data_IF_566111921065
#
_entry.id   IF_566111921065
#
_cell.length_a   1.000
_cell.length_b   1.000
_cell.length_c   1.000
_cell.angle_alpha   90.00
_cell.angle_beta   90.00
_cell.angle_gamma   90.00
#
_symmetry.space_group_name_H-M   'P 1'
#
loop_
_entity.id
_entity.type
_entity.pdbx_description
1 polymer ?
#
# COMPACT_ATOMS: atom_id res chain seq x y z
N UNK A 1 21.16 35.69 5.34
CA UNK A 1 20.47 34.42 4.69
C UNK A 1 21.32 32.99 5.49
N UNK A 2 20.47 32.55 6.32
CA UNK A 2 21.20 31.62 7.43
C UNK A 2 19.93 30.94 7.65
N UNK A 3 18.78 31.15 6.97
CA UNK A 3 17.49 29.87 7.69
C UNK A 3 17.39 28.52 6.65
N UNK A 4 18.17 28.03 7.43
CA UNK A 4 17.97 26.20 6.95
C UNK A 4 16.42 26.05 7.24
N UNK A 5 16.03 25.45 6.02
CA UNK A 5 14.13 25.14 6.43
C UNK A 5 15.09 23.39 6.87
N UNK A 6 14.66 22.98 8.08
CA UNK A 6 14.65 21.83 8.08
C UNK A 6 12.96 21.16 8.30
N UNK A 7 12.91 20.49 7.03
CA UNK A 7 11.98 19.75 7.02
C UNK A 7 12.06 18.62 8.19
N UNK A 8 10.71 18.60 8.90
CA UNK A 8 10.65 17.47 10.02
C UNK A 8 10.89 16.08 9.45
N UNK A 9 11.34 14.80 9.72
CA UNK A 9 11.74 13.54 9.01
C UNK A 9 10.18 12.97 8.89
N UNK A 10 9.21 13.03 10.22
CA UNK A 10 8.09 12.87 9.66
C UNK A 10 7.49 13.56 8.50
N UNK A 11 7.57 14.60 8.35
CA UNK A 11 7.40 15.63 7.15
C UNK A 11 8.04 14.80 5.74
N UNK A 12 9.08 14.18 5.97
CA UNK A 12 10.13 14.46 4.40
C UNK A 12 9.56 12.52 4.22
N UNK A 13 9.02 11.90 5.48
CA UNK A 13 8.30 10.47 5.44
C UNK A 13 7.18 10.33 4.58
N UNK A 14 6.10 11.45 4.87
CA UNK A 14 5.04 12.14 4.28
C UNK A 14 5.06 12.32 2.97
N UNK A 15 6.27 13.29 2.41
CA UNK A 15 6.54 13.22 1.14
C UNK A 15 6.75 12.21 0.40
N UNK A 16 7.69 11.37 0.57
CA UNK A 16 8.04 10.00 0.52
C UNK A 16 6.94 8.83 -0.17
N UNK A 17 6.07 8.94 0.93
CA UNK A 17 5.05 7.94 1.42
C UNK A 17 4.10 8.44 0.04
N UNK A 18 3.56 9.86 0.10
CA UNK A 18 3.14 10.26 -1.31
C UNK A 18 3.37 10.13 -2.39
N UNK A 19 4.24 9.97 -2.75
CA UNK A 19 4.80 10.32 -4.29
C UNK A 19 4.40 9.05 -5.51
N UNK A 20 4.55 9.63 -6.64
CA UNK A 20 3.68 8.48 -7.66
C UNK A 20 4.66 8.73 -8.73
N UNK A 21 5.46 7.79 -9.18
CA UNK A 21 6.10 7.91 -10.65
C UNK A 21 4.99 8.02 -11.82
N UNK A 22 5.67 8.72 -13.12
CA UNK A 22 5.12 8.62 -14.33
C UNK A 22 5.44 7.16 -14.61
N UNK A 23 6.46 6.11 -14.76
CA UNK A 23 6.47 5.40 -14.96
C UNK A 23 5.87 4.03 -14.32
N UNK A 24 5.28 3.72 -13.35
CA UNK A 24 4.42 3.26 -12.16
C UNK A 24 2.95 3.78 -13.00
N UNK A 25 2.76 5.24 -13.17
CA UNK A 25 1.43 5.49 -13.96
C UNK A 25 0.44 4.51 -15.25
N UNK A 26 1.51 4.71 -15.65
CA UNK A 26 1.47 4.16 -17.39
C UNK A 26 1.62 2.31 -17.17
N UNK A 27 2.63 2.05 -15.91
CA UNK A 27 2.50 0.20 -15.97
C UNK A 27 0.81 -0.34 -15.78
N UNK A 28 0.54 0.26 -14.48
CA UNK A 28 -0.68 0.76 -13.72
C UNK A 28 -2.13 0.76 -14.86
N UNK A 29 -1.84 1.79 -16.20
CA UNK A 29 -3.40 2.38 -16.76
C UNK A 29 -4.03 1.25 -17.45
N UNK A 30 -3.49 0.06 -17.70
CA UNK A 30 -4.37 -1.16 -18.15
C UNK A 30 -5.10 -1.94 -16.66
N UNK A 31 -4.66 -1.42 -15.80
CA UNK A 31 -5.16 -2.30 -14.71
C UNK A 31 -6.14 -1.45 -13.99
N UNK A 32 -7.79 -1.93 -14.30
CA UNK A 32 -8.51 -1.41 -13.85
C UNK A 32 -8.40 -2.24 -12.25
N UNK A 33 -7.35 -1.57 -11.53
CA UNK A 33 -7.63 -1.34 -9.91
C UNK A 33 -8.34 -0.83 -8.84
N UNK A 34 -9.36 -2.00 -8.29
CA UNK A 34 -9.43 -1.32 -6.80
C UNK A 34 -8.60 -0.81 -5.76
N UNK A 35 -7.57 -0.87 -6.05
CA UNK A 35 -6.37 -0.19 -5.07
C UNK A 35 -6.09 1.06 -5.77
N UNK A 36 -5.32 1.97 -4.60
CA UNK A 36 -4.47 2.88 -5.62
C UNK A 36 -3.23 2.97 -4.52
N UNK A 37 -2.26 2.20 -4.24
CA UNK A 37 -1.02 2.32 -3.97
C UNK A 37 -0.12 0.88 -4.73
N UNK A 38 0.69 1.16 -4.96
CA UNK A 38 1.38 0.27 -5.75
C UNK A 38 3.02 0.27 -5.39
N UNK A 39 3.35 -0.77 -4.92
CA UNK A 39 5.09 -0.18 -4.87
C UNK A 39 6.16 -0.81 -5.47
N UNK A 40 6.73 -0.71 -6.48
CA UNK A 40 8.19 -1.98 -7.01
C UNK A 40 9.84 -1.63 -6.99
N UNK A 41 10.07 -2.71 -7.05
CA UNK A 41 11.74 -2.60 -6.83
C UNK A 41 12.04 -2.75 -8.04
N UNK A 42 13.13 -1.76 -8.40
CA UNK A 42 13.89 -1.87 -9.77
C UNK A 42 15.42 -1.78 -9.24
N UNK A 43 15.80 -2.23 -8.30
CA UNK A 43 17.15 -2.94 -8.32
C UNK A 43 17.27 -3.84 -7.11
N UNK A 44 17.88 -4.96 -7.24
CA UNK A 44 18.08 -5.82 -5.52
C UNK A 44 18.45 -5.15 -4.49
N UNK A 45 17.90 -5.51 -3.24
CA UNK A 45 18.47 -4.87 -1.70
C UNK A 45 19.77 -5.55 -1.68
N UNK A 46 20.67 -6.04 -2.25
CA UNK A 46 22.13 -6.54 -1.80
C UNK A 46 22.89 -5.56 -3.09
N UNK A 47 22.25 -4.94 -3.97
CA UNK A 47 22.83 -3.72 -4.73
C UNK A 47 22.30 -2.35 -4.42
N UNK A 48 21.47 -2.31 -4.02
CA UNK A 48 21.10 -1.15 -3.14
C UNK A 48 21.19 -0.88 -1.39
N UNK A 49 21.36 -1.69 -0.83
CA UNK A 49 21.92 -1.56 0.52
C UNK A 49 21.04 -0.67 1.34
N UNK A 50 21.55 0.90 2.12
CA UNK A 50 20.60 1.57 2.99
C UNK A 50 20.13 2.73 1.91
N UNK A 51 19.98 2.73 0.52
CA UNK A 51 19.43 3.10 -0.27
C UNK A 51 18.24 2.45 -0.77
N UNK A 52 18.21 1.53 -0.59
CA UNK A 52 16.91 0.62 -1.29
C UNK A 52 15.93 1.34 -1.91
N UNK A 53 15.28 2.29 -1.04
CA UNK A 53 14.29 2.80 -0.97
C UNK A 53 13.38 4.01 -2.35
N UNK A 54 15.02 4.32 -2.19
CA UNK A 54 15.69 5.23 -3.80
C UNK A 54 15.37 4.30 -4.88
N UNK A 55 15.76 3.46 -4.64
CA UNK A 55 15.11 2.74 -6.15
C UNK A 55 13.67 2.29 -6.18
N UNK A 56 12.67 2.71 -5.35
CA UNK A 56 11.67 2.68 -5.07
C UNK A 56 10.87 3.52 -6.28
N UNK A 57 9.93 2.30 -7.22
CA UNK A 57 8.67 2.73 -8.24
C UNK A 57 7.60 2.93 -7.95
N UNK A 58 7.50 4.04 -7.48
CA UNK A 58 5.56 4.16 -6.84
C UNK A 58 4.61 4.53 -7.24
N UNK A 59 3.93 3.42 -7.40
CA UNK A 59 1.98 3.94 -7.55
C UNK A 59 1.05 5.12 -6.86
N UNK A 60 1.01 5.86 -6.72
CA UNK A 60 0.21 6.25 -5.86
C UNK A 60 -0.97 7.14 -6.17
N UNK A 61 -2.43 7.12 -6.82
CA UNK A 61 -2.90 7.65 -7.30
C UNK A 61 -4.17 8.05 -5.95
N UNK A 62 -4.25 8.78 -5.68
CA UNK A 62 -5.44 9.40 -4.57
C UNK A 62 -5.23 8.33 -3.44
N UNK A 63 -3.87 7.58 -3.26
CA UNK A 63 -4.11 6.68 -2.04
C UNK A 63 -3.81 7.30 -0.86
N UNK A 64 -3.96 6.14 0.11
CA UNK A 64 -3.36 6.34 1.48
C UNK A 64 -2.38 5.58 1.92
N UNK A 65 -0.75 5.66 1.59
CA UNK A 65 0.14 5.04 1.83
C UNK A 65 0.85 5.13 3.37
N UNK A 66 0.56 4.20 4.29
CA UNK A 66 1.07 3.64 5.26
C UNK A 66 2.25 3.12 5.70
N UNK A 67 3.71 3.75 6.29
CA UNK A 67 4.43 2.94 6.70
C UNK A 67 4.09 1.62 7.91
N UNK A 68 5.02 0.94 7.99
CA UNK A 68 4.93 -0.02 8.70
C UNK A 68 4.73 -0.22 10.29
N UNK A 69 5.67 1.20 10.48
CA UNK A 69 5.32 1.57 12.04
C UNK A 69 4.20 2.29 12.45
N UNK A 70 3.53 2.78 11.19
CA UNK A 70 1.77 3.19 12.04
C UNK A 70 0.88 2.30 11.76
N UNK A 71 1.69 1.21 10.14
CA UNK A 71 0.10 0.11 10.87
C UNK A 71 0.36 -0.66 12.02
N UNK A 72 1.82 -0.90 12.61
CA UNK A 72 2.04 -1.93 13.62
C UNK A 72 1.09 -0.66 14.93
N UNK A 73 1.34 0.10 14.74
CA UNK A 73 0.52 1.41 16.00
C UNK A 73 -1.15 1.12 15.45
N UNK A 74 -1.62 1.25 14.41
CA UNK A 74 -2.79 0.90 14.43
C UNK A 74 -3.43 -0.15 15.04
N UNK A 75 -2.46 -1.60 14.51
CA UNK A 75 -2.96 -2.85 15.05
C UNK A 75 -2.75 -2.54 16.68
N UNK A 76 -2.07 -1.87 17.60
CA UNK A 76 -1.98 -1.67 18.74
C UNK A 76 -2.92 -0.77 19.83
N UNK A 77 -3.71 0.17 18.68
CA UNK A 77 -5.21 0.64 18.98
C UNK A 77 -6.29 0.17 18.83
N UNK A 78 -6.39 -0.19 17.64
CA UNK A 78 -7.67 -1.08 17.49
C UNK A 78 -7.47 -2.52 17.44
N UNK A 79 -8.69 -3.30 17.02
CA UNK A 79 -8.53 -4.91 16.82
C UNK A 79 -8.51 -4.76 15.11
N UNK A 80 -7.74 -5.50 14.21
CA UNK A 80 -7.71 -5.91 13.10
C UNK A 80 -8.15 -7.19 12.65
N UNK A 81 -8.60 -7.73 12.07
CA UNK A 81 -9.03 -9.15 11.74
C UNK A 81 -8.53 -8.95 10.43
N UNK A 82 -7.48 -10.31 9.90
CA UNK A 82 -7.26 -10.38 9.27
C UNK A 82 -8.48 -11.07 8.03
N UNK A 83 -8.38 -10.92 6.73
CA UNK A 83 -9.17 -11.37 6.01
C UNK A 83 -8.54 -10.91 4.23
N UNK A 84 -8.88 -12.25 3.58
CA UNK A 84 -8.24 -12.66 2.49
C UNK A 84 -9.33 -12.36 1.15
N UNK A 85 -8.74 -11.59 0.07
CA UNK A 85 -9.61 -11.49 -1.06
C UNK A 85 -8.98 -11.45 -2.48
N UNK A 86 -9.14 -12.46 -3.33
CA UNK A 86 -9.13 -12.46 -4.18
C UNK A 86 -9.45 -11.23 -5.53
N UNK A 87 -7.99 -10.67 -5.76
CA UNK A 87 -8.58 -9.33 -6.92
C UNK A 87 -7.87 -9.44 -7.93
N UNK A 88 -8.12 -8.79 -9.51
CA UNK A 88 -7.29 -8.72 -9.93
C UNK A 88 -5.83 -7.68 -10.13
N UNK A 89 -4.90 -8.63 -10.26
CA UNK A 89 -3.54 -7.59 -10.02
C UNK A 89 -2.77 -7.52 -11.87
N UNK A 90 -1.59 -7.07 -11.21
CA UNK A 90 -0.86 -7.05 -12.59
C UNK A 90 -0.33 -8.16 -13.25
N UNK A 91 -0.11 -9.56 -12.54
CA UNK A 91 0.49 -10.27 -13.12
C UNK A 91 -0.90 -11.47 -12.64
N UNK A 92 -1.89 -11.40 -12.70
CA UNK A 92 -2.93 -12.22 -12.34
C UNK A 92 -4.11 -11.81 -11.88
N UNK A 93 -4.18 -12.98 -10.97
CA UNK A 93 -5.23 -12.90 -9.47
C UNK A 93 -4.03 -12.98 -8.69
N UNK A 94 -4.08 -11.96 -7.93
CA UNK A 94 -3.66 -11.93 -6.57
C UNK A 94 -4.35 -12.40 -4.98
N UNK A 95 -4.57 -12.95 -4.28
CA UNK A 95 -4.82 -13.24 -2.94
C UNK A 95 -4.34 -12.46 -2.21
N UNK A 96 -4.85 -10.85 -1.83
CA UNK A 96 -4.52 -9.85 -0.92
C UNK A 96 -4.48 -10.19 0.30
N UNK A 97 -3.85 -10.04 1.33
CA UNK A 97 -3.83 -10.02 2.38
C UNK A 97 -4.83 -8.35 2.64
N UNK A 98 -5.68 -8.53 3.75
CA UNK A 98 -6.29 -7.20 3.68
C UNK A 98 -6.87 -7.29 5.62
N UNK A 99 -6.67 -6.03 6.08
CA UNK A 99 -7.40 -6.22 7.68
C UNK A 99 -8.15 -5.41 7.82
N UNK A 100 -9.72 -5.96 8.62
CA UNK A 100 -10.22 -5.21 8.98
C UNK A 100 -10.22 -4.52 10.15
N UNK A 101 -10.99 -3.41 10.50
CA UNK A 101 -11.54 -3.56 12.06
C UNK A 101 -12.61 -2.16 12.16
N UNK A 102 -13.01 -1.90 13.12
CA UNK A 102 -13.81 -0.40 13.97
C UNK A 102 -12.90 0.39 14.30
N UNK A 103 -12.94 1.73 14.02
CA UNK A 103 -12.91 3.15 14.69
C UNK A 103 -13.24 3.87 15.62
N UNK A 104 -13.33 4.05 16.45
CA UNK A 104 -14.48 4.99 16.84
C UNK A 104 -13.66 6.49 16.71
N UNK A 105 -14.88 6.76 16.09
CA UNK A 105 -14.71 8.68 15.27
C UNK A 105 -15.87 9.29 16.16
N UNK A 106 -16.58 9.34 17.70
CA UNK A 106 -17.46 10.07 18.03
C UNK A 106 -17.92 8.81 19.29
N UNK A 107 -18.20 9.84 20.05
CA UNK A 107 -19.42 8.85 21.18
C UNK A 107 -20.36 8.01 20.58
N UNK A 108 -20.39 6.49 20.23
CA UNK A 108 -20.99 5.35 19.67
C UNK A 108 -20.61 5.39 18.11
N UNK A 109 -19.99 6.38 17.30
CA UNK A 109 -20.07 6.18 16.09
C UNK A 109 -18.43 5.74 15.58
N UNK A 110 -18.20 4.43 14.88
CA UNK A 110 -17.91 3.61 14.55
C UNK A 110 -17.40 3.34 13.33
N UNK A 111 -16.59 3.33 12.35
CA UNK A 111 -16.42 3.50 11.20
C UNK A 111 -14.77 2.19 10.84
N UNK A 112 -15.40 1.39 9.86
CA UNK A 112 -15.07 0.43 9.36
C UNK A 112 -13.69 1.10 8.61
N UNK A 113 -12.66 0.62 9.09
CA UNK A 113 -11.55 0.79 7.83
C UNK A 113 -10.72 -0.46 7.51
N UNK A 114 -10.58 -0.55 6.59
CA UNK A 114 -9.56 -1.73 5.61
C UNK A 114 -8.28 -1.05 5.48
N UNK A 115 -7.28 -2.03 5.93
CA UNK A 115 -5.80 -1.95 5.49
C UNK A 115 -5.46 -3.08 4.41
N UNK A 116 -4.72 -2.94 3.71
CA UNK A 116 -4.28 -3.92 2.60
C UNK A 116 -2.55 -4.25 2.77
N UNK A 117 -1.64 -5.54 3.01
CA UNK A 117 -1.09 -5.45 2.89
C UNK A 117 -0.30 -5.87 1.60
N UNK A 118 0.45 -5.72 0.75
CA UNK A 118 0.91 -6.26 -0.30
C UNK A 118 2.49 -6.55 -0.15
N UNK A 119 3.40 -7.75 -0.89
CA UNK A 119 4.72 -7.43 -1.21
C UNK A 119 5.18 -6.12 -1.81
N UNK A 120 6.32 -5.86 -2.06
CA UNK A 120 6.78 -5.35 -2.77
C UNK A 120 7.50 -5.98 -4.25
N UNK A 121 6.92 -6.48 -5.28
CA UNK A 121 7.82 -6.96 -6.36
C UNK A 121 8.50 -6.35 -7.04
N UNK A 122 10.00 -7.50 -7.13
CA UNK A 122 10.73 -6.99 -8.05
C UNK A 122 10.64 -6.66 -9.87
N UNK A 123 11.17 -5.95 -10.46
CA UNK A 123 10.66 -5.27 -11.41
C UNK A 123 11.80 -4.80 -12.24
N UNK A 124 11.89 -5.40 -13.44
CA UNK A 124 13.37 -4.68 -14.33
C UNK A 124 12.73 -3.26 -14.63
N UNK A 125 13.50 -2.57 -14.30
CA UNK A 125 13.53 -0.93 -14.70
C UNK A 125 13.22 -0.43 -16.48
N UNK A 126 13.70 -1.17 -16.97
CA UNK A 126 13.33 -1.21 -18.67
C UNK A 126 11.84 -1.15 -19.35
N UNK A 127 11.44 -2.35 -19.08
CA UNK A 127 10.05 -2.87 -19.60
C UNK A 127 9.05 -3.10 -18.54
N UNK A 128 9.72 -3.31 -17.01
CA UNK A 128 8.00 -3.38 -15.59
C UNK A 128 8.22 -4.74 -16.04
N UNK A 129 8.79 -5.65 -16.18
CA UNK A 129 8.58 -7.31 -16.18
C UNK A 129 8.81 -7.71 -14.91
N UNK A 130 8.36 -8.81 -14.31
CA UNK A 130 8.25 -8.84 -13.25
C UNK A 130 9.63 -10.00 -13.10
N UNK A 131 10.34 -9.87 -12.05
CA UNK A 131 11.25 -10.49 -11.62
C UNK A 131 10.97 -11.53 -10.58
N UNK A 132 10.47 -11.46 -9.43
CA UNK A 132 10.06 -12.06 -8.65
C UNK A 132 9.40 -10.89 -7.22
N UNK A 133 8.97 -11.96 -6.29
CA UNK A 133 8.37 -11.11 -4.78
C UNK A 133 9.53 -10.90 -3.82
N UNK A 134 9.99 -10.26 -3.30
CA UNK A 134 11.33 -9.57 -2.40
C UNK A 134 10.45 -9.74 -0.99
N UNK A 135 11.15 -9.35 0.36
CA UNK A 135 10.16 -9.66 1.50
C UNK A 135 9.83 -8.59 1.98
N UNK A 136 9.74 -7.48 1.09
CA UNK A 136 9.05 -6.11 1.62
C UNK A 136 7.97 -6.35 1.70
N UNK A 137 7.44 -5.44 2.40
CA UNK A 137 5.93 -5.14 1.95
C UNK A 137 5.53 -3.80 2.50
N UNK A 138 4.49 -3.11 1.52
CA UNK A 138 4.12 -1.83 2.14
C UNK A 138 2.39 -1.96 2.33
N UNK A 139 1.78 -0.71 2.78
CA UNK A 139 0.48 -0.97 3.81
C UNK A 139 0.01 0.37 2.97
N UNK A 140 -1.61 0.15 2.74
CA UNK A 140 -2.47 1.19 2.29
C UNK A 140 -3.59 1.18 3.36
N UNK A 141 -4.31 2.39 3.46
CA UNK A 141 -5.53 2.14 4.06
C UNK A 141 -6.40 2.58 2.40
N UNK A 142 -7.54 1.32 2.62
CA UNK A 142 -8.29 1.41 1.46
C UNK A 142 -9.29 2.14 1.55
N UNK A 143 -9.70 3.01 0.76
CA UNK A 143 -10.68 3.89 0.10
C UNK A 143 -11.90 3.90 -0.82
N UNK A 144 -11.45 2.83 -1.76
CA UNK A 144 -12.47 2.61 -2.54
C UNK A 144 -13.81 1.95 -1.98
N UNK A 145 -14.78 2.25 -2.39
CA UNK A 145 -16.11 1.70 -1.99
C UNK A 145 -16.32 0.05 -2.35
N UNK A 146 -15.57 0.30 -3.56
CA UNK A 146 -15.67 -1.70 -4.38
C UNK A 146 -14.60 -2.41 -3.02
N UNK A 147 -13.97 -2.59 -2.75
CA UNK A 147 -13.10 -3.12 -1.63
C UNK A 147 -14.10 -3.51 -0.08
N UNK A 148 -14.81 -2.30 0.20
CA UNK A 148 -16.03 -2.65 1.26
C UNK A 148 -17.14 -3.62 1.06
N UNK A 149 -17.48 -3.44 -0.22
CA UNK A 149 -18.69 -4.10 -0.84
C UNK A 149 -18.25 -5.75 -1.03
N UNK A 150 -16.96 -5.46 -1.71
CA UNK A 150 -16.21 -7.02 -2.25
C UNK A 150 -16.21 -8.07 -0.67
N UNK A 151 -15.58 -7.11 0.42
CA UNK A 151 -15.94 -7.79 2.03
C UNK A 151 -17.06 -8.00 2.51
N UNK A 152 -17.78 -7.18 2.30
CA UNK A 152 -19.38 -7.49 2.95
C UNK A 152 -20.20 -8.89 1.97
N UNK A 153 -19.55 -8.91 0.74
CA UNK A 153 -20.01 -10.30 -0.01
C UNK A 153 -19.53 -11.44 0.55
N UNK A 154 -18.33 -11.34 0.54
CA UNK A 154 -17.22 -12.47 1.29
C UNK A 154 -17.75 -13.27 2.67
N UNK A 155 -17.78 -12.00 3.70
CA UNK A 155 -18.56 -12.46 5.00
C UNK A 155 -19.99 -13.04 5.00
N UNK A 156 -20.75 -12.46 3.89
CA UNK A 156 -21.75 -13.29 3.55
C UNK A 156 -22.02 -14.35 3.58
N UNK A 157 -21.02 -15.10 2.39
CA UNK A 157 -20.78 -15.96 1.59
C UNK A 157 -20.11 -17.15 2.75
N UNK A 158 -19.50 -16.51 3.40
CA UNK A 158 -18.62 -17.64 4.68
C UNK A 158 -19.73 -17.94 6.20
N UNK A 159 -20.73 -17.11 5.91
CA UNK A 159 -21.91 -17.53 7.25
C UNK A 159 -22.81 -18.29 6.60
#
# INVERSE_FOLDING_TARGET
GEQHIMISDALNESDRLSSCSKRARKAMEPLESSFNVYAFQTVSDDDAGENADDFMMTYNLNGIRINEAAFRKLQGEISLEPCQLDVPALWGTERCQLYSGLVPVGHEIFRKIIVRESSVPQIDPRNSAFRRWTERSYYEVCSNPAIYQLLEEEEAQGA
#
